data_IF_667510345716
#
_entry.id   IF_667510345716
#
_cell.length_a   1.000
_cell.length_b   1.000
_cell.length_c   1.000
_cell.angle_alpha   90.00
_cell.angle_beta   90.00
_cell.angle_gamma   90.00
#
_symmetry.space_group_name_H-M   'P 1'
#
loop_
_entity.id
_entity.type
_entity.pdbx_description
1 polymer ?
#
# COMPACT_ATOMS: atom_id res chain seq x y z
N UNK A 1 -7.17 0.50 -29.31
CA UNK A 1 -6.59 1.23 -28.26
C UNK A 1 -6.45 -0.22 -27.16
N UNK A 2 -5.77 -0.61 -26.80
CA UNK A 2 -5.24 -1.79 -25.77
C UNK A 2 -5.99 -0.41 -24.14
N UNK A 3 -6.91 -1.68 -23.68
CA UNK A 3 -7.93 -1.51 -22.73
C UNK A 3 -6.61 -2.00 -21.59
N UNK A 4 -5.81 -0.99 -20.52
CA UNK A 4 -5.32 -1.89 -19.55
C UNK A 4 -6.30 -2.63 -18.57
N UNK A 5 -6.06 -3.88 -17.79
CA UNK A 5 -7.36 -4.83 -17.14
C UNK A 5 -6.53 -5.10 -16.01
N UNK A 6 -7.02 -5.18 -15.08
CA UNK A 6 -6.44 -5.68 -13.53
C UNK A 6 -6.32 -7.29 -13.99
N UNK A 7 -4.98 -7.65 -13.60
CA UNK A 7 -4.27 -9.05 -13.61
C UNK A 7 -5.78 -9.69 -12.41
N UNK A 8 -5.50 -9.25 -11.42
CA UNK A 8 -6.28 -9.45 -10.16
C UNK A 8 -7.48 -8.66 -9.54
N UNK A 9 -8.21 -9.30 -9.89
CA UNK A 9 -9.41 -8.65 -8.42
C UNK A 9 -9.78 -9.19 -7.48
N UNK A 10 -9.14 -8.66 -6.46
CA UNK A 10 -9.49 -9.08 -4.95
C UNK A 10 -10.36 -8.33 -4.44
N UNK A 11 -11.37 -8.82 -2.96
CA UNK A 11 -12.11 -7.91 -2.50
C UNK A 11 -11.32 -7.25 -1.27
N UNK A 12 -10.13 -7.67 -0.68
CA UNK A 12 -9.74 -6.95 -0.13
C UNK A 12 -7.92 -6.62 -0.04
N UNK A 13 -7.52 -6.12 0.42
CA UNK A 13 -6.05 -5.98 0.34
C UNK A 13 -5.32 -7.26 1.15
N UNK A 14 -5.42 -7.25 2.23
CA UNK A 14 -5.19 -8.23 3.42
C UNK A 14 -5.26 -10.06 3.11
N UNK A 15 -5.72 -10.10 1.75
CA UNK A 15 -5.85 -11.12 0.68
C UNK A 15 -4.79 -11.29 -0.30
N UNK A 16 -3.62 -10.30 0.22
CA UNK A 16 -2.25 -10.38 -0.51
C UNK A 16 -1.33 -10.71 0.57
N UNK A 17 -1.27 -12.05 0.76
CA UNK A 17 -0.20 -12.13 1.62
C UNK A 17 1.18 -12.29 1.34
N UNK A 18 2.25 -12.28 1.95
CA UNK A 18 3.44 -12.19 1.43
C UNK A 18 4.08 -13.85 0.64
N UNK A 19 3.54 -14.73 1.00
CA UNK A 19 3.08 -15.96 0.48
C UNK A 19 3.00 -15.71 -1.13
N UNK A 20 1.87 -15.32 -1.03
CA UNK A 20 1.26 -15.26 -2.39
C UNK A 20 2.27 -14.48 -3.31
N UNK A 21 1.95 -13.72 -3.15
CA UNK A 21 3.06 -12.16 -3.83
C UNK A 21 4.76 -12.78 -3.98
N UNK A 22 4.79 -13.68 -3.31
CA UNK A 22 6.69 -14.14 -3.58
C UNK A 22 6.27 -15.32 -4.86
N UNK A 23 5.28 -16.26 -4.43
CA UNK A 23 5.00 -17.23 -5.51
C UNK A 23 4.76 -16.58 -7.25
N UNK A 24 4.40 -15.33 -7.07
CA UNK A 24 4.19 -14.51 -8.62
C UNK A 24 5.33 -13.71 -8.40
N UNK A 25 6.47 -13.87 -7.84
CA UNK A 25 7.48 -13.20 -8.12
C UNK A 25 7.91 -11.50 -7.89
N UNK A 26 6.73 -11.01 -6.47
CA UNK A 26 6.67 -9.69 -6.62
C UNK A 26 7.77 -9.54 -5.44
N UNK A 27 8.48 -8.58 -5.56
CA UNK A 27 9.64 -7.42 -5.34
C UNK A 27 9.21 -6.32 -4.25
N UNK A 28 8.00 -5.87 -4.56
CA UNK A 28 7.74 -4.82 -3.87
C UNK A 28 5.95 -4.35 -4.61
N UNK A 29 5.12 -3.04 -4.03
CA UNK A 29 3.91 -3.01 -3.72
C UNK A 29 3.60 -1.67 -4.03
N UNK A 30 3.46 -1.18 -4.83
CA UNK A 30 3.15 0.52 -4.87
C UNK A 30 1.37 0.16 -5.20
N UNK A 31 1.29 1.22 -3.86
CA UNK A 31 0.15 1.44 -3.75
C UNK A 31 -0.14 3.13 -3.59
N UNK A 32 -1.79 3.33 -3.72
CA UNK A 32 -2.54 4.80 -3.60
C UNK A 32 -2.93 4.51 -1.59
N UNK A 33 -3.06 5.53 -1.71
CA UNK A 33 -3.43 6.40 0.45
C UNK A 33 -4.42 5.83 0.40
N UNK A 34 -5.35 7.43 -0.15
CA UNK A 34 -6.92 7.51 0.04
C UNK A 34 -7.81 6.72 -0.44
N UNK A 35 -8.68 6.13 0.22
CA UNK A 35 -9.56 4.77 -0.10
C UNK A 35 -8.85 3.67 -0.74
N UNK A 36 -7.37 3.26 -0.66
CA UNK A 36 -6.59 1.99 -0.86
C UNK A 36 -6.39 1.56 0.73
N UNK A 37 -5.20 2.40 1.38
CA UNK A 37 -4.93 1.75 2.50
C UNK A 37 -5.24 2.80 3.72
N UNK A 38 -6.18 3.43 3.60
CA UNK A 38 -6.57 4.23 4.35
C UNK A 38 -7.81 4.37 4.44
N UNK A 39 -8.82 4.67 5.39
CA UNK A 39 -10.26 4.69 4.92
C UNK A 39 -10.28 6.16 5.62
N UNK A 40 -10.90 7.35 5.26
CA UNK A 40 -11.10 8.29 5.22
C UNK A 40 -11.59 9.27 6.44
N UNK A 41 -12.10 8.22 7.37
CA UNK A 41 -12.48 8.17 8.69
C UNK A 41 -11.63 7.80 9.86
N UNK A 42 -10.62 6.95 9.22
CA UNK A 42 -9.49 6.04 10.47
C UNK A 42 -8.13 6.48 10.37
N UNK A 43 -7.83 7.38 9.88
CA UNK A 43 -6.33 8.15 9.92
C UNK A 43 -5.05 7.79 10.16
N UNK A 44 -5.69 6.57 11.80
CA UNK A 44 -3.92 6.16 12.41
C UNK A 44 -3.75 4.68 11.62
N UNK A 45 -4.67 4.06 10.74
CA UNK A 45 -4.75 2.99 9.93
C UNK A 45 -5.06 2.12 10.96
N UNK A 46 -5.35 0.76 10.94
CA UNK A 46 -6.22 -0.37 11.55
C UNK A 46 -5.17 -1.08 12.21
N UNK A 47 -5.33 -1.75 13.14
CA UNK A 47 -3.52 -2.49 13.38
C UNK A 47 -3.91 -3.91 12.23
N UNK A 48 -4.92 -3.69 11.54
CA UNK A 48 -4.95 -5.22 10.63
C UNK A 48 -4.08 -4.74 9.40
N UNK A 49 -3.88 -3.45 9.43
CA UNK A 49 -2.97 -2.63 8.26
C UNK A 49 -1.64 -2.36 8.74
N UNK A 50 -1.64 -2.49 10.12
CA UNK A 50 -0.19 -2.23 10.39
C UNK A 50 0.33 -3.43 10.76
N UNK A 51 -0.20 -4.31 10.81
CA UNK A 51 0.51 -6.27 10.62
C UNK A 51 0.66 -6.05 9.21
N UNK A 52 -0.31 -6.12 8.89
CA UNK A 52 0.03 -6.27 7.23
C UNK A 52 1.35 -5.75 6.34
N UNK A 53 1.16 -4.70 6.37
CA UNK A 53 2.57 -3.84 6.01
C UNK A 53 3.50 -4.42 7.15
N UNK A 54 3.91 -5.00 8.00
CA UNK A 54 4.82 -5.31 9.18
C UNK A 54 5.39 -7.22 7.83
N UNK A 55 4.73 -7.62 8.19
CA UNK A 55 4.47 -8.95 7.23
C UNK A 55 4.95 -8.90 6.01
N UNK A 56 4.27 -7.86 5.30
CA UNK A 56 5.22 -7.59 4.17
C UNK A 56 6.82 -7.01 4.36
N UNK A 57 7.14 -6.60 4.70
CA UNK A 57 8.62 -5.94 4.92
C UNK A 57 9.36 -7.21 5.28
N UNK A 58 8.81 -7.52 6.57
CA UNK A 58 9.49 -8.59 7.26
C UNK A 58 9.90 -10.02 6.29
N UNK A 59 9.01 -10.13 4.94
CA UNK A 59 8.87 -11.12 4.07
C UNK A 59 9.84 -10.40 3.40
N UNK A 60 10.72 -9.44 3.35
CA UNK A 60 11.69 -8.84 1.92
C UNK A 60 10.45 -8.16 0.85
N UNK A 61 9.45 -7.30 1.14
CA UNK A 61 8.31 -7.15 0.06
C UNK A 61 8.12 -5.68 0.24
N UNK A 62 8.80 -4.95 -0.12
CA UNK A 62 8.86 -3.82 0.12
C UNK A 62 7.68 -2.26 -0.25
N UNK A 63 7.13 -2.16 0.67
CA UNK A 63 5.73 -1.60 0.21
C UNK A 63 6.63 0.08 0.29
N UNK A 64 5.75 0.58 -1.10
CA UNK A 64 5.88 2.06 -1.75
C UNK A 64 4.41 2.86 -1.63
N UNK A 65 4.19 3.90 -1.00
CA UNK A 65 2.79 4.42 -1.00
C UNK A 65 3.14 5.46 -2.72
N UNK A 66 2.32 5.92 -3.72
CA UNK A 66 2.45 6.72 -4.56
C UNK A 66 1.14 7.42 -4.34
N UNK A 67 1.32 8.78 -4.26
CA UNK A 67 -0.16 9.74 -4.16
C UNK A 67 0.08 10.77 -5.10
N UNK A 68 -0.69 11.00 -5.80
CA UNK A 68 -1.23 12.89 -5.91
C UNK A 68 -1.58 13.73 -4.86
N UNK A 69 -2.03 13.24 -3.23
CA UNK A 69 -1.71 14.34 -2.38
C UNK A 69 -0.60 14.91 -1.80
N UNK A 70 -0.68 16.17 -1.45
CA UNK A 70 0.40 16.91 -0.80
C UNK A 70 1.06 16.15 0.17
N UNK A 71 2.44 16.49 0.31
CA UNK A 71 3.90 15.94 0.87
C UNK A 71 3.40 16.32 2.34
N UNK A 72 3.05 17.07 2.68
CA UNK A 72 2.28 17.30 4.43
C UNK A 72 1.17 16.22 4.82
N UNK A 73 0.19 16.33 4.08
CA UNK A 73 -0.51 14.94 4.54
C UNK A 73 0.03 13.81 4.27
N UNK A 74 0.71 13.09 3.55
CA UNK A 74 1.30 12.13 2.99
C UNK A 74 2.14 11.78 4.36
N UNK A 75 3.12 12.78 4.74
CA UNK A 75 3.97 12.66 5.44
C UNK A 75 3.20 12.42 7.15
N UNK A 76 2.57 13.03 7.64
CA UNK A 76 1.71 13.18 8.82
C UNK A 76 0.95 11.74 9.50
N UNK A 77 0.84 11.18 8.17
CA UNK A 77 0.48 9.57 7.72
C UNK A 77 0.96 8.51 8.02
N UNK A 78 1.67 8.56 7.12
CA UNK A 78 3.13 7.79 6.47
C UNK A 78 4.50 7.79 7.89
N UNK A 79 4.60 8.83 8.35
CA UNK A 79 5.31 8.65 9.90
C UNK A 79 4.90 7.78 10.54
N UNK A 80 3.29 7.62 10.96
CA UNK A 80 2.48 6.21 11.86
C UNK A 80 3.10 5.20 11.39
N UNK A 81 3.20 5.27 10.27
CA UNK A 81 2.91 3.58 9.36
C UNK A 81 4.24 2.84 9.07
N UNK A 82 5.24 3.92 9.21
CA UNK A 82 6.70 3.83 8.57
C UNK A 82 6.83 3.32 7.51
N UNK A 83 6.46 3.46 6.61
CA UNK A 83 6.28 3.15 5.11
C UNK A 83 7.04 4.47 3.88
N UNK A 84 7.73 3.80 3.01
CA UNK A 84 8.34 4.97 2.58
C UNK A 84 6.69 5.29 1.23
N UNK A 85 7.38 6.90 1.05
CA UNK A 85 6.19 7.42 -0.05
C UNK A 85 6.86 8.28 -0.91
N UNK A 86 6.38 8.55 -1.84
CA UNK A 86 6.47 9.37 -2.97
C UNK A 86 4.47 10.20 -3.39
N UNK A 87 5.40 11.73 -2.76
CA UNK A 87 3.87 12.50 -2.89
C UNK A 87 3.85 13.07 -4.59
N UNK A 88 3.08 13.79 -4.79
CA UNK A 88 2.72 14.58 -6.10
C UNK A 88 3.07 13.83 -6.84
N UNK A 89 2.66 12.63 -7.58
CA UNK A 89 3.24 11.82 -8.86
C UNK A 89 2.28 11.61 -9.61
N UNK A 90 1.71 13.09 -10.20
CA UNK A 90 1.06 13.50 -10.97
C UNK A 90 1.70 14.01 -12.37
#
# INVERSE_FOLDING_TARGET
MAVFEPTWLVTNIFSLTPASLKQQGIKAVLTDLDNTLMAWDHPEGTETLTRWLTDLRNSGIKVVVVSNNNANRIHKAMAKLGVAYVARAL
#
